data_IF_981635992894
#
_entry.id   IF_981635992894
#
_cell.length_a   1.000
_cell.length_b   1.000
_cell.length_c   1.000
_cell.angle_alpha   90.00
_cell.angle_beta   90.00
_cell.angle_gamma   90.00
#
_symmetry.space_group_name_H-M   'P 1'
#
loop_
_entity.id
_entity.type
_entity.pdbx_description
1 polymer ?
#
# COMPACT_ATOMS: atom_id res chain seq x y z
N UNK A 1 -7.91 3.19 -22.01
CA UNK A 1 -6.69 2.45 -21.35
C UNK A 1 -5.58 3.15 -22.22
N UNK A 2 -4.29 3.39 -21.64
CA UNK A 2 -2.79 3.89 -21.53
C UNK A 2 -2.94 2.65 -22.70
N UNK A 3 -1.96 3.26 -24.16
CA UNK A 3 -1.46 3.22 -24.92
C UNK A 3 -0.17 2.20 -24.76
N UNK A 4 0.37 1.59 -23.85
CA UNK A 4 1.19 1.34 -23.15
C UNK A 4 1.25 0.31 -21.67
N UNK A 5 1.74 -0.77 -21.21
CA UNK A 5 1.53 -0.93 -19.88
C UNK A 5 2.60 -0.24 -18.58
N UNK A 6 1.54 0.15 -17.57
CA UNK A 6 2.02 0.92 -16.95
C UNK A 6 3.21 0.48 -15.74
N UNK A 7 3.93 0.96 -14.59
CA UNK A 7 4.73 0.41 -13.13
C UNK A 7 4.17 0.85 -12.61
N UNK A 8 4.22 0.30 -11.17
CA UNK A 8 3.68 0.55 -9.95
C UNK A 8 4.75 0.99 -8.91
N UNK A 9 4.50 1.83 -8.56
CA UNK A 9 5.37 2.40 -7.40
C UNK A 9 4.18 2.54 -5.74
N UNK A 10 4.27 1.69 -4.82
CA UNK A 10 3.68 1.66 -3.78
C UNK A 10 4.16 2.24 -2.48
N UNK A 11 3.66 3.23 -2.05
CA UNK A 11 4.21 3.99 -0.56
C UNK A 11 3.22 2.99 0.20
N UNK A 12 3.73 2.53 1.37
CA UNK A 12 3.09 1.47 2.25
C UNK A 12 3.54 2.24 4.02
N UNK A 13 2.97 3.02 4.47
CA UNK A 13 2.85 3.71 5.80
C UNK A 13 1.95 2.93 6.64
N UNK A 14 3.05 2.00 7.59
CA UNK A 14 2.42 1.28 8.57
C UNK A 14 2.31 1.98 9.46
N UNK A 15 0.97 2.48 10.20
CA UNK A 15 0.92 3.76 11.25
C UNK A 15 1.05 4.75 11.46
N UNK A 16 0.83 5.49 10.09
CA UNK A 16 1.36 6.49 9.52
C UNK A 16 0.03 7.78 9.53
N UNK A 17 -1.33 7.33 9.44
CA UNK A 17 -2.37 7.58 9.51
C UNK A 17 -2.48 9.05 10.03
N UNK A 18 -2.84 8.45 11.03
CA UNK A 18 -2.93 9.37 12.50
C UNK A 18 -1.75 10.73 12.53
N UNK A 19 -0.66 10.43 12.10
CA UNK A 19 0.34 11.47 12.13
C UNK A 19 0.18 12.98 10.80
N UNK A 20 -1.05 12.42 10.31
CA UNK A 20 -1.27 13.60 8.93
C UNK A 20 -1.83 14.62 9.61
N UNK A 21 -0.75 15.70 9.75
CA UNK A 21 -1.42 17.17 9.56
C UNK A 21 -1.32 18.21 8.45
N UNK A 22 -1.73 18.96 8.64
CA UNK A 22 -2.06 20.40 7.97
C UNK A 22 -0.35 20.80 7.20
N UNK A 23 0.10 20.80 7.68
CA UNK A 23 1.53 21.29 7.57
C UNK A 23 2.11 20.10 6.30
N UNK A 24 1.73 18.80 5.40
CA UNK A 24 2.08 17.92 4.99
C UNK A 24 1.64 18.04 3.19
N UNK A 25 1.87 19.23 2.83
CA UNK A 25 1.65 20.17 1.39
C UNK A 25 1.40 19.04 0.73
N UNK A 26 2.50 18.27 0.22
CA UNK A 26 3.10 17.48 -0.95
C UNK A 26 2.32 15.61 -0.64
N UNK A 27 1.86 15.46 0.41
CA UNK A 27 0.96 14.36 1.05
C UNK A 27 -0.77 15.24 0.26
N UNK A 28 -0.96 15.94 0.71
CA UNK A 28 -2.36 17.09 0.34
C UNK A 28 -2.60 17.22 -1.11
N UNK A 29 -1.46 17.72 -1.73
CA UNK A 29 -1.40 18.09 -3.24
C UNK A 29 -1.34 16.97 -3.70
N UNK A 30 -0.64 16.14 -3.98
CA UNK A 30 -0.96 14.43 -4.21
C UNK A 30 -2.46 13.93 -4.04
N UNK A 31 -2.91 13.57 -2.87
CA UNK A 31 -4.51 13.42 -2.38
C UNK A 31 -5.41 14.51 -3.61
N UNK A 32 -5.25 16.15 -3.96
CA UNK A 32 -5.92 17.15 -4.74
C UNK A 32 -6.03 16.26 -6.10
N UNK A 33 -4.73 15.17 -6.50
CA UNK A 33 -5.02 14.58 -7.85
C UNK A 33 -5.22 13.56 -8.14
N UNK A 34 -5.31 12.51 -6.92
CA UNK A 34 -6.15 11.43 -6.91
C UNK A 34 -6.60 10.62 -6.90
N UNK A 35 -7.03 9.24 -6.94
CA UNK A 35 -8.80 8.71 -6.57
C UNK A 35 -8.41 8.36 -5.37
N UNK A 36 -8.85 8.98 -4.15
CA UNK A 36 -8.65 8.59 -3.08
C UNK A 36 -10.04 7.99 -2.36
N UNK A 37 -9.41 7.31 -1.21
CA UNK A 37 -10.47 6.70 -0.31
C UNK A 37 -9.83 6.01 0.44
N UNK A 38 -10.42 4.57 1.08
CA UNK A 38 -10.18 3.50 2.10
C UNK A 38 -10.36 2.44 1.45
N UNK A 39 -9.29 1.54 2.14
CA UNK A 39 -9.15 -0.07 2.19
C UNK A 39 -9.31 -0.21 3.20
N UNK A 40 -11.40 -1.29 3.43
CA UNK A 40 -11.32 -1.45 4.63
C UNK A 40 -10.34 -2.91 4.81
N UNK A 41 -10.33 -3.23 6.29
CA UNK A 41 -9.39 -4.43 6.18
C UNK A 41 -10.31 -5.15 7.57
N UNK A 42 -10.04 -6.57 7.54
CA UNK A 42 -10.64 -7.12 8.02
C UNK A 42 -10.26 -7.41 9.54
N UNK A 43 -11.22 -7.77 10.74
CA UNK A 43 -10.55 -7.37 12.53
C UNK A 43 -9.75 -8.49 12.81
N UNK A 44 -9.08 -8.40 13.76
CA UNK A 44 -8.07 -9.39 14.02
C UNK A 44 -8.95 -10.24 14.62
N UNK A 45 -8.30 -11.58 14.20
CA UNK A 45 -9.40 -13.08 15.03
C UNK A 45 -9.19 -13.19 16.33
N UNK A 46 -8.13 -12.69 16.48
CA UNK A 46 -7.62 -12.12 18.15
C UNK A 46 -7.74 -10.77 18.63
N UNK A 47 -8.60 -10.86 19.64
CA UNK A 47 -8.74 -9.92 20.72
C UNK A 47 -7.40 -9.34 20.94
N UNK A 48 -6.28 -9.64 21.38
CA UNK A 48 -5.57 -9.84 21.76
C UNK A 48 -3.97 -9.99 20.46
N UNK A 49 -3.91 -10.22 19.89
CA UNK A 49 -3.28 -9.66 18.75
C UNK A 49 -2.23 -9.10 18.90
N UNK A 50 -0.89 -9.42 18.38
CA UNK A 50 0.69 -8.56 18.70
C UNK A 50 0.63 -7.78 17.60
N UNK A 51 1.21 -6.56 17.73
CA UNK A 51 2.03 -5.68 16.67
C UNK A 51 2.44 -6.21 15.18
N UNK A 52 3.03 -7.28 16.05
CA UNK A 52 3.81 -8.12 14.66
C UNK A 52 2.64 -9.11 13.54
N UNK A 53 1.58 -9.60 14.41
CA UNK A 53 0.53 -10.34 13.91
C UNK A 53 -0.10 -9.58 13.13
N UNK A 54 -0.50 -7.86 13.82
CA UNK A 54 -1.28 -7.19 13.41
C UNK A 54 -0.53 -6.58 11.87
N UNK A 55 0.86 -6.37 11.79
CA UNK A 55 1.61 -5.99 10.62
C UNK A 55 1.16 -7.26 9.64
N UNK A 56 1.50 -8.39 9.85
CA UNK A 56 1.41 -9.39 8.68
C UNK A 56 -0.09 -9.73 8.41
N UNK A 57 -1.37 -9.36 9.57
CA UNK A 57 -2.45 -9.42 8.66
C UNK A 57 -2.42 -8.21 7.78
N UNK A 58 -2.52 -7.33 8.36
CA UNK A 58 -2.68 -5.84 7.20
C UNK A 58 -1.70 -5.95 6.19
N UNK A 59 -0.35 -6.25 6.15
CA UNK A 59 -0.23 -6.62 4.59
C UNK A 59 -0.16 -7.77 3.81
N UNK A 60 -0.91 -8.78 4.30
CA UNK A 60 -1.07 -10.32 3.79
C UNK A 60 -2.57 -10.03 3.47
N UNK A 61 -3.36 -8.73 3.86
CA UNK A 61 -4.60 -8.51 3.57
C UNK A 61 -4.42 -7.53 1.59
N UNK A 62 -3.51 -6.75 1.96
CA UNK A 62 -3.07 -5.20 0.99
C UNK A 62 -2.64 -6.83 -0.17
N UNK A 63 -1.63 -7.55 -0.33
CA UNK A 63 -1.20 -8.87 -0.93
C UNK A 63 -1.80 -9.42 -1.64
N UNK A 64 -3.33 -9.38 -0.81
CA UNK A 64 -4.11 -10.93 -1.49
C UNK A 64 -3.83 -11.97 -0.79
N UNK A 65 -3.00 -12.36 0.03
CA UNK A 65 -2.29 -13.56 0.77
C UNK A 65 -2.97 -13.64 2.37
N UNK A 66 -3.98 -12.92 2.81
CA UNK A 66 -5.05 -13.48 3.81
C UNK A 66 -5.32 -14.59 4.21
N UNK A 67 -5.99 -14.89 3.25
CA UNK A 67 -6.95 -15.99 3.47
C UNK A 67 -5.79 -17.25 3.51
N UNK A 68 -4.55 -17.59 2.33
CA UNK A 68 -3.95 -18.41 2.84
C UNK A 68 -3.10 -18.54 4.25
N UNK A 69 -2.95 -17.29 4.14
CA UNK A 69 -1.99 -17.36 6.03
C UNK A 69 -2.78 -17.61 6.43
N UNK A 70 -3.96 -17.23 7.08
CA UNK A 70 -4.99 -17.75 7.94
C UNK A 70 -5.22 -19.43 7.77
N UNK A 71 -5.04 -20.04 6.52
CA UNK A 71 -5.61 -21.29 6.14
C UNK A 71 -4.37 -21.87 7.06
N UNK A 72 -2.38 -21.45 6.87
CA UNK A 72 -1.34 -22.56 7.54
C UNK A 72 -1.85 -22.21 8.72
N UNK A 73 -2.04 -21.26 9.33
CA UNK A 73 -1.90 -21.33 11.36
C UNK A 73 -2.82 -22.12 11.25
N UNK A 74 -4.15 -22.26 10.79
CA UNK A 74 -5.33 -23.20 11.03
C UNK A 74 -4.70 -24.65 10.88
N UNK A 75 -3.60 -25.50 10.03
CA UNK A 75 -2.79 -26.33 10.12
C UNK A 75 -1.58 -26.50 10.67
N UNK A 76 -1.53 -25.81 11.06
CA UNK A 76 -0.14 -25.63 12.34
C UNK A 76 -0.56 -26.17 13.52
N UNK A 77 -1.70 -26.07 13.85
CA UNK A 77 -2.48 -26.76 15.29
C UNK A 77 -2.56 -28.12 14.82
N UNK A 78 -3.06 -28.85 13.97
CA UNK A 78 -3.41 -30.29 13.95
C UNK A 78 -1.84 -31.02 13.46
N UNK A 79 -1.21 -30.29 12.73
CA UNK A 79 0.29 -31.67 12.26
C UNK A 79 1.17 -31.06 12.71
N UNK A 80 1.90 -31.48 13.63
CA UNK A 80 3.39 -31.90 14.50
C UNK A 80 4.07 -32.27 13.80
N UNK A 81 5.24 -32.49 13.13
CA UNK A 81 6.35 -33.47 12.38
C UNK A 81 6.75 -33.70 11.02
N UNK A 82 7.14 -33.36 10.42
CA UNK A 82 8.05 -33.51 9.13
C UNK A 82 6.94 -33.16 8.25
N UNK A 83 7.39 -31.52 7.19
CA UNK A 83 7.91 -31.50 6.14
C UNK A 83 8.77 -30.81 5.32
N UNK A 84 9.64 -31.35 4.51
CA UNK A 84 10.87 -30.69 3.92
C UNK A 84 10.30 -29.51 2.99
N UNK A 85 10.88 -28.32 2.59
CA UNK A 85 10.75 -27.26 2.31
C UNK A 85 10.17 -27.26 0.48
N UNK A 86 9.34 -27.47 0.53
CA UNK A 86 9.02 -27.58 -0.80
C UNK A 86 7.43 -27.28 -1.61
N UNK A 87 6.78 -26.88 -0.70
CA UNK A 87 5.35 -27.10 -1.12
C UNK A 87 5.04 -25.29 -0.47
N UNK A 88 5.57 -24.48 -1.06
CA UNK A 88 4.65 -23.12 -0.48
C UNK A 88 3.07 -23.03 -0.76
N UNK A 89 2.14 -23.39 0.01
CA UNK A 89 0.90 -23.14 0.28
C UNK A 89 0.62 -21.79 -0.72
N UNK A 90 1.15 -20.75 -0.50
CA UNK A 90 0.74 -19.76 -1.24
C UNK A 90 1.65 -19.67 -2.40
N UNK A 91 0.58 -19.53 -3.59
CA UNK A 91 1.42 -19.61 -4.94
C UNK A 91 2.37 -18.23 -5.05
N UNK A 92 3.17 -17.75 -5.39
CA UNK A 92 4.47 -16.34 -5.86
C UNK A 92 3.17 -15.95 -6.58
N UNK A 93 4.00 -14.45 -6.16
CA UNK A 93 3.36 -13.58 -6.91
C UNK A 93 3.38 -13.42 -8.65
N UNK A 94 4.28 -13.50 -8.80
CA UNK A 94 4.60 -14.35 -10.42
C UNK A 94 3.71 -15.63 -11.00
N UNK A 95 3.46 -16.07 -10.25
CA UNK A 95 2.03 -16.98 -10.59
C UNK A 95 0.54 -16.60 -10.34
N UNK A 96 0.46 -15.52 -9.93
CA UNK A 96 -1.09 -14.82 -9.52
C UNK A 96 -1.41 -14.11 -10.43
N UNK A 97 0.04 -13.42 -11.10
CA UNK A 97 -0.18 -12.26 -11.78
C UNK A 97 0.80 -12.23 -13.31
N UNK A 98 0.69 -13.21 -14.13
CA UNK A 98 0.79 -13.00 -15.09
C UNK A 98 2.46 -12.29 -15.60
N UNK A 99 3.67 -13.56 -14.76
CA UNK A 99 5.02 -12.86 -14.02
C UNK A 99 5.16 -11.60 -13.68
N UNK A 100 4.23 -11.35 -12.67
CA UNK A 100 4.76 -10.24 -12.06
C UNK A 100 5.77 -9.77 -11.44
N UNK A 101 7.05 -9.21 -12.17
CA UNK A 101 8.10 -9.09 -11.38
C UNK A 101 8.44 -7.85 -10.05
N UNK A 102 8.19 -8.18 -9.13
CA UNK A 102 7.71 -7.35 -7.86
C UNK A 102 8.85 -7.16 -6.95
N UNK A 103 9.51 -6.24 -6.31
CA UNK A 103 10.36 -5.59 -4.97
C UNK A 103 9.43 -5.23 -4.02
N UNK A 104 10.17 -5.31 -2.91
CA UNK A 104 9.65 -5.01 -1.52
C UNK A 104 11.13 -4.56 -0.97
N UNK A 105 10.94 -3.12 -0.84
CA UNK A 105 11.59 -2.40 0.11
C UNK A 105 11.46 -2.34 2.06
N UNK A 106 11.63 -3.01 2.74
CA UNK A 106 10.99 -2.26 4.31
C UNK A 106 12.22 -2.42 5.20
N UNK A 107 11.76 -1.88 6.64
CA UNK A 107 12.42 -1.77 7.48
C UNK A 107 12.01 -2.67 8.75
N UNK A 108 10.91 -3.13 8.65
CA UNK A 108 10.25 -4.35 9.48
C UNK A 108 10.74 -6.06 8.55
N UNK A 109 11.81 -6.71 9.58
CA UNK A 109 12.64 -7.65 9.33
C UNK A 109 11.36 -8.82 8.93
N UNK A 110 10.21 -9.01 9.83
CA UNK A 110 9.30 -9.79 9.54
C UNK A 110 8.52 -9.62 8.46
N UNK A 111 8.17 -8.42 7.92
CA UNK A 111 7.23 -8.68 6.76
C UNK A 111 8.33 -8.56 5.90
N UNK A 112 9.69 -8.16 5.70
CA UNK A 112 10.30 -9.01 4.80
C UNK A 112 10.10 -10.08 4.63
N UNK A 113 10.59 -11.32 5.36
CA UNK A 113 10.25 -12.46 5.09
C UNK A 113 9.36 -12.76 5.02
N UNK A 114 8.00 -12.51 4.71
CA UNK A 114 6.79 -12.66 4.61
C UNK A 114 6.56 -12.51 2.84
N UNK A 115 6.96 -11.30 2.64
CA UNK A 115 6.75 -10.60 1.24
C UNK A 115 7.94 -11.58 0.26
N UNK A 116 9.26 -12.34 0.97
CA UNK A 116 10.15 -12.96 0.58
C UNK A 116 9.27 -14.15 0.30
N UNK A 117 8.41 -14.92 1.09
CA UNK A 117 7.98 -15.95 0.80
C UNK A 117 6.28 -16.17 0.08
N UNK A 118 6.14 -15.01 -0.56
CA UNK A 118 5.21 -14.63 -1.36
C UNK A 118 6.21 -14.28 -3.15
N UNK A 119 7.26 -14.13 -3.41
CA UNK A 119 7.99 -14.16 -4.13
C UNK A 119 8.70 -12.81 -4.44
N UNK A 120 8.32 -12.15 -3.82
CA UNK A 120 9.09 -10.66 -3.78
C UNK A 120 10.87 -11.04 -3.69
N UNK A 121 11.22 -9.52 -4.52
CA UNK A 121 12.70 -9.40 -4.41
C UNK A 121 12.61 -8.58 -3.10
N UNK A 122 13.40 -9.22 -2.12
CA UNK A 122 13.23 -8.25 -0.78
C UNK A 122 14.80 -8.00 -0.33
N UNK A 123 15.02 -6.40 -0.06
CA UNK A 123 16.11 -6.01 0.58
C UNK A 123 15.63 -4.66 1.89
N UNK A 124 16.51 -4.67 2.65
CA UNK A 124 16.20 -3.60 3.96
C UNK A 124 16.04 -2.54 3.25
N UNK A 125 15.36 -1.13 3.90
CA UNK A 125 15.38 -0.05 3.67
C UNK A 125 16.59 0.70 3.84
N UNK A 126 17.90 0.07 4.99
CA UNK A 126 18.80 0.52 4.91
C UNK A 126 19.85 0.14 3.71
N UNK A 127 19.81 -0.97 3.06
CA UNK A 127 20.57 -1.10 1.92
C UNK A 127 20.13 -0.39 1.23
N UNK A 128 18.95 -0.11 0.97
CA UNK A 128 18.79 0.82 -0.23
C UNK A 128 19.11 2.40 -0.15
N UNK A 129 19.03 2.72 0.87
CA UNK A 129 19.77 3.94 1.74
C UNK A 129 21.51 4.01 1.43
N UNK A 130 22.25 2.96 1.45
CA UNK A 130 23.61 2.55 1.55
C UNK A 130 23.90 2.81 -0.10
N UNK A 131 22.92 2.30 -1.16
CA UNK A 131 23.06 2.24 -2.44
C UNK A 131 22.66 3.60 -3.12
N UNK A 132 22.33 4.91 -2.24
CA UNK A 132 22.29 5.96 -2.57
C UNK A 132 23.32 6.62 -2.11
N UNK A 133 23.70 6.44 -0.88
CA UNK A 133 25.09 6.65 -0.68
C UNK A 133 26.44 6.23 -1.40
N UNK A 134 26.38 5.15 -2.06
CA UNK A 134 27.61 4.68 -3.23
C UNK A 134 27.13 5.14 -4.51
N UNK A 135 25.97 6.11 -4.60
CA UNK A 135 25.86 6.64 -6.14
C UNK A 135 25.74 8.24 -5.91
N UNK A 136 25.96 8.77 -4.79
CA UNK A 136 25.56 10.45 -4.65
C UNK A 136 27.53 10.34 -4.18
N UNK A 137 27.66 12.15 -4.81
CA UNK A 137 29.02 12.49 -4.23
C UNK A 137 29.54 12.58 -2.56
N UNK A 138 30.20 12.17 -2.27
CA UNK A 138 30.50 12.08 -0.55
C UNK A 138 29.74 13.54 0.15
N UNK A 139 30.24 14.36 -0.47
CA UNK A 139 29.23 15.93 0.16
C UNK A 139 27.73 15.98 -0.16
N UNK A 140 27.33 15.11 -0.60
CA UNK A 140 25.74 15.12 -1.07
C UNK A 140 25.37 15.21 -0.48
N UNK A 141 23.87 16.04 0.59
CA UNK A 141 23.09 16.04 1.29
C UNK A 141 21.95 14.90 1.63
N UNK A 142 21.97 13.83 2.01
CA UNK A 142 21.11 12.68 1.98
C UNK A 142 19.35 13.23 2.20
N UNK A 143 18.60 13.30 1.12
CA UNK A 143 17.36 13.90 0.54
C UNK A 143 16.49 12.44 0.49
N UNK A 144 15.20 12.83 0.71
CA UNK A 144 14.06 11.76 0.51
C UNK A 144 13.83 11.69 -0.97
N UNK A 145 14.05 12.75 -1.77
CA UNK A 145 14.11 12.97 -3.14
C UNK A 145 14.92 11.61 -3.83
N UNK A 146 15.98 11.33 -3.51
CA UNK A 146 16.89 10.45 -4.14
C UNK A 146 16.43 8.93 -4.13
N UNK A 147 15.63 8.87 -2.71
CA UNK A 147 14.90 7.87 -2.68
C UNK A 147 14.11 7.56 -3.85
N UNK A 148 12.87 8.60 -4.01
CA UNK A 148 12.59 8.57 -4.62
C UNK A 148 12.70 8.37 -6.02
N UNK A 149 13.81 8.68 -6.77
CA UNK A 149 14.13 8.47 -7.84
C UNK A 149 15.08 7.21 -7.94
N UNK A 150 15.69 6.65 -6.44
CA UNK A 150 15.78 5.34 -6.72
C UNK A 150 15.02 4.14 -7.07
N UNK A 151 13.83 4.59 -6.28
CA UNK A 151 12.55 3.61 -6.00
C UNK A 151 12.05 3.79 -7.81
N UNK A 152 11.85 4.67 -8.56
CA UNK A 152 11.67 5.37 -9.71
C UNK A 152 12.58 4.63 -10.87
N UNK A 153 14.07 4.74 -10.73
CA UNK A 153 15.13 3.90 -11.47
C UNK A 153 15.19 2.08 -11.54
N UNK A 154 14.41 1.75 -10.30
CA UNK A 154 14.30 0.12 -10.50
C UNK A 154 12.42 -0.40 -11.25
N UNK A 155 12.17 1.04 -11.51
CA UNK A 155 10.84 0.66 -12.84
C UNK A 155 11.29 1.27 -13.89
N UNK A 156 12.41 1.81 -14.08
CA UNK A 156 13.05 2.09 -15.49
C UNK A 156 12.86 3.24 -15.70
N UNK A 157 12.50 4.51 -14.49
CA UNK A 157 12.33 5.85 -14.69
C UNK A 157 13.57 6.50 -14.32
N UNK A 158 14.16 7.21 -15.67
CA UNK A 158 15.50 7.44 -15.58
C UNK A 158 15.29 9.22 -16.02
N UNK A 159 15.92 10.50 -15.62
CA UNK A 159 15.99 11.73 -16.00
C UNK A 159 14.67 11.77 -16.38
N UNK A 160 13.14 11.42 -16.02
CA UNK A 160 12.00 11.64 -16.71
C UNK A 160 11.76 11.07 -18.04
N UNK A 161 12.88 10.07 -18.29
CA UNK A 161 12.63 9.31 -19.34
C UNK A 161 11.76 7.95 -18.74
N UNK A 162 10.98 7.42 -19.80
CA UNK A 162 10.87 5.58 -19.48
C UNK A 162 11.76 4.84 -19.94
N UNK A 163 12.67 3.95 -19.66
CA UNK A 163 13.09 2.52 -20.57
C UNK A 163 12.70 1.73 -20.78
N UNK A 164 12.81 1.17 -21.62
CA UNK A 164 12.17 -0.13 -22.22
C UNK A 164 12.85 -1.64 -21.15
N UNK A 165 14.45 -0.93 -20.63
CA UNK A 165 14.53 -2.22 -20.31
C UNK A 165 14.91 -1.76 -18.68
N UNK A 166 14.07 -2.81 -17.88
CA UNK A 166 13.85 -2.46 -15.83
C UNK A 166 13.49 -3.86 -15.46
N UNK A 167 13.87 -3.71 -13.99
CA UNK A 167 13.95 -4.38 -13.33
C UNK A 167 12.69 -5.44 -13.08
N UNK A 168 11.97 -4.16 -12.23
CA UNK A 168 10.58 -4.60 -11.72
C UNK A 168 9.29 -3.72 -12.64
N UNK A 169 8.16 -4.96 -12.56
CA UNK A 169 6.84 -4.14 -12.67
C UNK A 169 5.94 -3.07 -11.48
N UNK A 170 6.49 -3.64 -10.04
CA UNK A 170 6.10 -3.37 -9.18
C UNK A 170 7.26 -3.27 -7.98
N UNK A 171 7.27 -2.08 -7.56
CA UNK A 171 8.06 -1.51 -6.56
C UNK A 171 7.41 -1.34 -5.05
N UNK A 172 7.32 -1.82 -4.35
CA UNK A 172 6.53 -1.50 -2.74
C UNK A 172 7.42 -1.24 -1.95
N UNK A 173 7.44 0.03 -1.28
CA UNK A 173 8.01 0.37 -0.04
C UNK A 173 7.28 0.34 1.45
N UNK A 174 7.49 -0.40 1.90
CA UNK A 174 6.57 -0.69 3.60
C UNK A 174 7.35 -0.21 4.28
N UNK A 175 7.22 1.03 5.33
CA UNK A 175 7.98 1.62 6.54
C UNK A 175 7.00 1.49 7.63
N UNK A 176 7.75 1.32 8.84
CA UNK A 176 6.51 1.24 10.03
C UNK A 176 7.38 2.42 10.82
N UNK A 177 6.68 2.95 11.67
CA UNK A 177 6.95 4.16 12.82
C UNK A 177 8.46 3.30 13.63
N UNK A 178 9.28 4.57 13.84
CA UNK A 178 10.36 4.27 14.66
C UNK A 178 11.60 3.90 14.63
N UNK A 179 11.74 3.42 13.40
CA UNK A 179 13.32 3.01 12.71
C UNK A 179 13.95 4.02 12.27
N UNK A 180 14.61 4.52 13.41
CA UNK A 180 15.74 5.92 13.54
C UNK A 180 16.94 4.78 12.88
N UNK A 181 17.00 5.24 11.40
CA UNK A 181 18.44 4.86 10.95
C UNK A 181 19.52 6.05 11.22
N UNK A 182 20.96 5.66 11.71
CA UNK A 182 21.73 6.45 11.46
C UNK A 182 22.38 6.10 10.21
N UNK A 183 22.80 7.30 9.93
CA UNK A 183 23.26 8.17 8.94
C UNK A 183 24.66 7.84 9.27
N UNK A 184 25.40 6.80 8.94
CA UNK A 184 26.80 6.73 9.96
C UNK A 184 27.90 7.41 8.78
N UNK A 185 27.87 7.56 7.65
CA UNK A 185 28.24 8.73 6.81
C UNK A 185 28.25 10.01 7.15
N UNK A 186 26.93 10.35 7.46
CA UNK A 186 26.49 11.77 7.64
C UNK A 186 26.25 12.36 9.23
N UNK A 187 26.59 11.25 9.82
CA UNK A 187 26.24 11.57 11.30
C UNK A 187 24.50 11.77 12.29
N UNK A 188 23.58 11.86 10.32
CA UNK A 188 22.21 12.37 11.12
C UNK A 188 21.16 10.98 10.83
N UNK A 189 20.80 11.08 11.74
CA UNK A 189 19.28 10.37 11.80
C UNK A 189 18.61 10.31 10.92
N UNK A 190 17.97 9.13 9.57
CA UNK A 190 16.60 9.38 9.32
C UNK A 190 15.70 9.02 10.04
N UNK A 191 14.71 9.52 10.46
CA UNK A 191 13.91 9.76 10.84
C UNK A 191 13.01 9.46 9.88
N UNK A 192 12.34 8.22 9.90
CA UNK A 192 10.91 7.65 9.23
C UNK A 192 9.85 7.94 9.71
N UNK A 193 9.17 9.07 9.70
CA UNK A 193 7.86 10.00 10.20
C UNK A 193 7.53 10.64 9.10
N UNK A 194 6.08 10.84 9.44
CA UNK A 194 5.35 11.55 8.17
C UNK A 194 5.90 12.33 7.11
N UNK A 195 7.05 13.06 7.68
CA UNK A 195 7.58 14.49 7.19
C UNK A 195 8.71 13.63 5.90
N UNK A 196 8.88 12.36 6.66
CA UNK A 196 10.00 11.62 5.31
C UNK A 196 8.78 11.01 4.14
N UNK A 197 7.88 10.47 4.64
CA UNK A 197 6.74 10.51 3.59
C UNK A 197 6.07 11.67 2.46
N UNK A 198 6.35 12.88 3.82
CA UNK A 198 5.52 13.91 2.60
C UNK A 198 6.75 14.11 1.71
N UNK A 199 7.87 13.89 2.45
CA UNK A 199 9.34 14.62 0.95
C UNK A 199 9.25 14.06 0.32
N UNK A 200 8.96 12.24 0.47
CA UNK A 200 9.20 11.00 -0.86
C UNK A 200 8.13 11.45 -1.70
N UNK A 201 6.89 11.70 -1.53
CA UNK A 201 6.18 11.82 -2.21
C UNK A 201 5.89 12.93 -2.85
N UNK A 202 6.58 14.29 -2.45
CA UNK A 202 6.52 15.39 -2.88
C UNK A 202 7.95 14.81 -4.26
N UNK A 203 9.10 14.27 -4.03
CA UNK A 203 9.49 14.14 -5.22
C UNK A 203 9.58 13.03 -6.05
N UNK A 204 8.66 12.17 -5.95
CA UNK A 204 8.22 11.26 -7.09
C UNK A 204 7.37 11.66 -7.87
N UNK A 205 6.55 12.75 -7.24
CA UNK A 205 5.47 13.62 -8.28
C UNK A 205 5.95 14.58 -8.85
N UNK A 206 7.53 15.70 -8.47
CA UNK A 206 8.34 16.20 -9.27
C UNK A 206 8.65 15.70 -10.35
N UNK A 207 8.86 14.76 -10.36
CA UNK A 207 9.62 13.59 -11.33
C UNK A 207 8.72 13.29 -12.16
N UNK A 208 7.55 12.44 -12.01
CA UNK A 208 6.23 12.25 -12.72
C UNK A 208 5.36 13.45 -12.42
N UNK A 209 5.60 14.61 -12.65
CA UNK A 209 4.38 15.79 -12.96
C UNK A 209 3.94 15.52 -13.95
N UNK A 210 2.45 16.18 -14.16
CA UNK A 210 1.69 16.35 -14.93
C UNK A 210 1.81 17.06 -16.36
N UNK A 211 1.53 16.06 -17.31
CA UNK A 211 2.70 15.95 -18.93
C UNK A 211 3.69 15.42 -19.12
N UNK A 212 4.11 14.89 -17.93
CA UNK A 212 5.46 13.90 -18.29
C UNK A 212 4.94 12.65 -18.71
N UNK A 213 6.26 12.10 -19.60
CA UNK A 213 6.06 10.46 -19.42
C UNK A 213 6.29 9.74 -18.85
N UNK A 214 6.51 10.15 -17.72
CA UNK A 214 6.28 9.58 -16.18
C UNK A 214 5.29 9.02 -15.92
N UNK A 215 4.60 10.58 -15.71
CA UNK A 215 3.14 10.11 -15.31
C UNK A 215 2.51 9.56 -15.42
N UNK A 216 2.57 9.36 -17.41
CA UNK A 216 1.64 8.70 -17.98
C UNK A 216 1.59 7.10 -17.89
N UNK A 217 3.02 6.93 -17.38
CA UNK A 217 3.39 5.44 -17.03
C UNK A 217 3.60 5.14 -15.47
N UNK A 218 3.82 5.67 -14.86
CA UNK A 218 3.42 5.61 -13.19
C UNK A 218 2.33 5.46 -12.68
N UNK A 219 1.52 4.44 -12.37
CA UNK A 219 0.62 3.72 -11.29
C UNK A 219 1.26 4.06 -9.78
N UNK A 220 0.77 5.47 -9.36
CA UNK A 220 1.45 5.73 -7.84
C UNK A 220 0.53 5.92 -6.92
N UNK A 221 0.64 4.90 -5.77
CA UNK A 221 -0.10 4.61 -4.69
C UNK A 221 0.63 4.68 -3.38
N UNK A 222 -0.23 5.89 -2.65
CA UNK A 222 0.20 5.91 -1.40
C UNK A 222 -1.14 5.49 -0.28
N UNK A 223 -0.02 4.60 0.70
CA UNK A 223 -1.80 3.70 1.93
C UNK A 223 -1.28 4.50 2.83
N UNK A 224 -2.06 4.53 3.70
CA UNK A 224 -1.18 4.56 5.32
C UNK A 224 -2.76 3.94 5.82
N UNK A 225 -1.68 3.39 7.10
CA UNK A 225 -2.54 2.74 7.77
C UNK A 225 -2.51 3.25 9.49
N UNK A 226 -3.48 3.45 10.48
CA UNK A 226 -3.46 3.86 11.47
C UNK A 226 -3.15 3.00 13.00
N UNK A 227 -2.12 1.91 12.52
CA UNK A 227 -1.06 1.11 12.96
C UNK A 227 -2.16 0.32 14.05
N UNK A 228 -1.83 -0.02 15.95
CA UNK A 228 -2.24 -0.52 16.95
C UNK A 228 -3.76 0.68 17.19
N UNK A 229 -4.66 -0.11 17.12
CA UNK A 229 -6.41 0.90 16.95
C UNK A 229 -6.81 0.43 18.72
N UNK A 230 -7.48 1.12 19.17
CA UNK A 230 -8.82 0.99 20.14
C UNK A 230 -9.85 0.82 19.59
N UNK A 231 -10.55 -0.29 19.34
CA UNK A 231 -12.22 0.05 18.56
C UNK A 231 -12.74 1.08 19.42
N UNK A 232 -12.63 1.80 20.21
CA UNK A 232 -13.44 3.07 21.35
C UNK A 232 -13.34 4.33 20.57
N UNK A 233 -12.36 4.86 19.05
CA UNK A 233 -12.33 5.57 18.77
C UNK A 233 -13.33 5.67 17.35
N UNK A 234 -14.58 6.13 17.40
CA UNK A 234 -15.54 6.13 16.83
C UNK A 234 -15.31 7.18 15.19
N UNK A 235 -14.49 7.77 15.65
CA UNK A 235 -14.52 9.30 14.79
C UNK A 235 -14.30 8.62 13.07
N UNK A 236 -13.10 7.50 13.25
CA UNK A 236 -12.74 6.56 11.99
C UNK A 236 -13.46 5.42 11.68
N UNK A 237 -15.15 5.69 11.70
CA UNK A 237 -15.83 4.88 11.09
C UNK A 237 -16.34 5.14 10.01
N UNK A 238 -16.41 3.52 9.08
CA UNK A 238 -17.01 3.96 7.82
C UNK A 238 -18.20 3.60 7.56
N UNK A 239 -18.70 3.40 8.51
CA UNK A 239 -20.15 3.11 8.79
C UNK A 239 -21.08 4.68 8.66
N UNK A 240 -21.60 4.94 7.74
CA UNK A 240 -22.32 6.54 7.48
C UNK A 240 -23.86 6.44 8.02
N UNK A 241 -24.27 5.90 8.77
CA UNK A 241 -25.63 5.67 9.43
C UNK A 241 -25.87 5.02 10.75
N UNK A 242 -25.93 6.48 11.70
CA UNK A 242 -26.46 6.11 12.46
C UNK A 242 -27.90 6.80 12.84
N UNK A 243 -27.68 7.86 11.33
CA UNK A 243 -29.12 8.71 11.55
C UNK A 243 -30.18 8.06 10.34
N UNK A 244 -30.90 7.23 10.92
CA UNK A 244 -32.39 7.68 10.68
C UNK A 244 -32.74 6.03 11.01
N UNK A 245 -34.07 6.05 11.49
CA UNK A 245 -35.06 4.80 11.69
C UNK A 245 -35.64 4.36 9.66
N UNK A 246 -34.80 3.43 9.44
CA UNK A 246 -34.97 3.17 8.09
C UNK A 246 -35.55 2.10 8.37
N UNK A 247 -37.28 2.14 7.69
CA UNK A 247 -38.01 0.71 7.91
C UNK A 247 -37.19 -0.33 7.80
N UNK A 248 -37.30 -1.51 8.81
CA UNK A 248 -37.00 -2.68 8.57
C UNK A 248 -36.61 -3.44 7.28
N UNK A 249 -37.68 -3.31 6.68
CA UNK A 249 -37.65 -4.01 5.42
C UNK A 249 -36.96 -3.47 3.85
N UNK A 250 -36.53 -2.19 4.03
CA UNK A 250 -35.57 -1.61 3.16
C UNK A 250 -34.53 -1.68 3.61
N UNK A 251 -33.69 -2.04 4.64
CA UNK A 251 -32.78 -1.98 4.85
C UNK A 251 -32.38 -4.21 4.35
N UNK A 252 -33.43 -4.86 3.92
CA UNK A 252 -33.44 -5.84 3.39
C UNK A 252 -32.83 -5.69 1.77
N UNK A 253 -33.45 -4.61 1.07
CA UNK A 253 -33.18 -4.16 -0.56
C UNK A 253 -31.80 -3.34 -0.24
N UNK A 254 -31.19 -3.34 0.46
CA UNK A 254 -29.97 -2.37 0.75
C UNK A 254 -28.82 -2.79 -0.31
N UNK A 255 -27.66 -2.64 -0.76
CA UNK A 255 -26.79 -3.79 -1.72
C UNK A 255 -25.74 -3.59 -0.67
N UNK A 256 -25.76 -4.75 -0.56
CA UNK A 256 -24.33 -5.25 0.15
C UNK A 256 -23.11 -4.43 -0.55
N UNK A 257 -22.38 -4.06 0.21
CA UNK A 257 -21.25 -3.07 0.01
C UNK A 257 -19.87 -3.85 -0.45
N UNK A 258 -19.13 -3.29 -1.41
CA UNK A 258 -18.56 -4.54 -2.19
C UNK A 258 -17.32 -4.64 -1.13
N UNK A 259 -17.11 -3.78 0.01
CA UNK A 259 -15.80 -4.25 0.40
C UNK A 259 -16.24 -5.26 1.67
N UNK A 260 -17.68 -5.65 1.86
CA UNK A 260 -18.22 -6.88 2.95
C UNK A 260 -17.87 -7.98 1.80
N UNK A 261 -17.29 -8.10 0.81
CA UNK A 261 -17.67 -9.47 -0.15
C UNK A 261 -16.07 -10.02 -0.61
N UNK A 262 -16.34 -11.43 -0.27
CA UNK A 262 -15.11 -12.00 -1.19
C UNK A 262 -15.43 -13.18 -2.03
N UNK A 263 -15.04 -13.45 -3.59
CA UNK A 263 -15.29 -14.50 -3.89
C UNK A 263 -17.27 -14.89 -3.50
N UNK A 264 -17.88 -13.96 -3.61
CA UNK A 264 -19.22 -14.26 -3.81
C UNK A 264 -19.83 -14.10 -2.19
N UNK A 265 -19.11 -14.16 -1.10
CA UNK A 265 -19.46 -14.36 0.12
C UNK A 265 -19.42 -13.45 0.88
N UNK A 266 -20.15 -13.27 2.23
CA UNK A 266 -20.38 -11.97 2.56
C UNK A 266 -18.75 -12.28 3.84
N UNK A 267 -18.26 -11.83 3.77
CA UNK A 267 -16.94 -11.30 5.33
C UNK A 267 -18.07 -10.93 6.55
N UNK A 268 -17.87 -11.72 7.92
CA UNK A 268 -18.49 -12.05 8.99
C UNK A 268 -17.59 -10.52 9.72
N UNK A 269 -16.40 -10.38 9.30
CA UNK A 269 -15.43 -9.71 10.22
C UNK A 269 -14.95 -8.87 9.40
N UNK A 270 -15.54 -7.90 9.14
CA UNK A 270 -15.12 -6.58 8.13
C UNK A 270 -14.68 -5.73 9.55
N UNK A 271 -13.89 -5.02 9.63
CA UNK A 271 -13.24 -3.86 10.56
C UNK A 271 -13.65 -2.57 10.16
N UNK A 272 -15.27 -1.78 10.69
CA UNK A 272 -15.36 -0.74 10.52
C UNK A 272 -14.93 0.45 10.41
N UNK A 273 -14.06 0.36 11.66
CA UNK A 273 -13.38 1.98 11.57
C UNK A 273 -11.90 1.52 11.17
N UNK A 274 -11.53 2.97 11.14
CA UNK A 274 -9.85 2.75 11.05
C UNK A 274 -9.68 2.12 10.17
N UNK A 275 -9.93 2.43 8.87
CA UNK A 275 -10.09 2.10 7.34
C UNK A 275 -8.18 2.46 6.83
N UNK A 276 -7.27 1.59 6.35
CA UNK A 276 -6.49 2.43 5.49
C UNK A 276 -7.09 3.44 4.39
N UNK A 277 -6.20 4.56 4.74
CA UNK A 277 -6.21 5.80 3.77
C UNK A 277 -4.96 4.89 2.27
N UNK A 278 -6.02 5.43 1.30
CA UNK A 278 -5.13 5.29 0.05
C UNK A 278 -6.18 6.73 -0.96
N UNK A 279 -4.63 6.69 -1.41
CA UNK A 279 -4.90 7.97 -2.91
C UNK A 279 -3.82 6.93 -3.54
N UNK A 280 -4.37 6.66 -5.05
CA UNK A 280 -4.02 6.34 -6.70
C UNK A 280 -3.98 7.47 -7.63
N UNK A 281 -2.76 7.47 -8.10
CA UNK A 281 -2.55 7.94 -9.33
C UNK A 281 -2.05 8.20 -10.43
N UNK A 282 -2.40 7.95 -11.84
CA UNK A 282 -1.89 7.73 -12.85
C UNK A 282 -2.57 8.68 -14.18
N UNK A 283 -1.22 9.24 -14.98
CA UNK A 283 -2.59 10.50 -15.43
C UNK A 283 -2.68 9.56 -16.95
N UNK A 284 -3.77 10.37 -17.27
CA UNK A 284 -4.71 10.21 -18.01
C UNK A 284 -5.50 8.45 -17.88
N UNK A 285 -5.29 7.62 -16.78
CA UNK A 285 -5.83 6.24 -16.45
C UNK A 285 -6.86 6.38 -14.93
N UNK A 286 -6.27 7.14 -14.03
CA UNK A 286 -6.71 7.36 -13.17
C UNK A 286 -7.53 8.11 -13.26
N UNK A 287 -8.92 8.24 -12.59
CA UNK A 287 -10.10 9.42 -11.90
C UNK A 287 -9.53 10.40 -10.76
N UNK A 288 -9.56 11.64 -11.52
CA UNK A 288 -9.27 12.41 -10.44
C UNK A 288 -11.10 12.57 -9.37
N UNK A 289 -10.63 12.51 -8.05
CA UNK A 289 -11.84 13.05 -6.94
C UNK A 289 -11.62 14.53 -6.96
N UNK A 290 -12.68 14.83 -5.54
CA UNK A 290 -12.64 16.14 -4.99
C UNK A 290 -12.25 16.04 -3.64
N UNK A 291 -11.08 15.33 -3.25
CA UNK A 291 -10.63 15.17 -2.17
C UNK A 291 -9.13 16.45 -2.48
N UNK A 292 -9.13 17.08 -1.51
CA UNK A 292 -7.80 18.24 -1.62
C UNK A 292 -6.79 17.99 -0.38
N UNK A 293 -7.63 16.75 0.71
CA UNK A 293 -6.48 17.26 1.66
C UNK A 293 -6.11 15.44 2.20
N UNK A 294 -5.22 14.47 2.11
CA UNK A 294 -4.88 13.01 2.77
C UNK A 294 -5.32 12.99 4.07
N UNK A 295 -6.44 13.12 4.26
CA UNK A 295 -7.12 12.84 5.57
C UNK A 295 -8.48 11.98 5.51
N UNK A 296 -8.55 11.34 7.01
CA UNK A 296 -10.14 10.29 6.61
C UNK A 296 -11.19 11.77 6.45
N UNK A 297 -11.61 12.59 7.34
CA UNK A 297 -12.46 13.38 6.73
C UNK A 297 -12.78 13.97 5.82
N UNK A 298 -11.70 14.08 4.79
CA UNK A 298 -11.43 14.70 3.33
C UNK A 298 -12.14 13.54 2.26
N UNK A 299 -11.35 12.58 2.57
CA UNK A 299 -11.83 11.03 2.08
C UNK A 299 -13.39 10.81 2.29
N UNK A 300 -13.56 11.16 3.01
CA UNK A 300 -15.37 10.78 3.56
C UNK A 300 -15.77 11.56 2.67
N UNK A 301 -15.98 12.85 2.83
CA UNK A 301 -16.91 13.65 2.11
C UNK A 301 -16.91 13.84 0.97
N UNK A 302 -15.29 13.58 0.19
CA UNK A 302 -15.05 14.24 -1.19
C UNK A 302 -14.06 12.97 -2.03
N UNK A 303 -13.97 11.73 -1.26
CA UNK A 303 -13.04 10.94 -2.10
C UNK A 303 -14.03 9.99 -3.01
N UNK A 304 -13.52 9.69 -3.95
CA UNK A 304 -14.23 9.13 -5.23
C UNK A 304 -14.27 7.63 -4.89
N UNK A 305 -13.78 6.62 -4.37
CA UNK A 305 -13.26 5.26 -4.79
C UNK A 305 -14.20 4.66 -3.04
N UNK A 306 -14.66 5.74 -2.51
CA UNK A 306 -15.18 5.11 -1.13
C UNK A 306 -14.37 4.09 -0.37
N UNK A 307 -15.15 2.99 0.03
CA UNK A 307 -14.49 1.70 0.65
C UNK A 307 -14.85 0.57 -0.47
N UNK A 308 -13.35 0.20 -0.22
CA UNK A 308 -12.73 -1.41 -0.89
C UNK A 308 -12.12 -2.26 0.12
N UNK A 309 -12.46 -3.66 -0.22
CA UNK A 309 -11.79 -4.66 0.71
C UNK A 309 -10.41 -4.46 0.21
N UNK A 310 -9.35 -4.52 1.24
CA UNK A 310 -7.92 -4.69 0.89
C UNK A 310 -7.17 -5.36 0.11
N UNK A 311 -7.99 -6.67 0.07
CA UNK A 311 -7.73 -7.89 -0.51
C UNK A 311 -7.51 -7.25 -1.96
N UNK A 312 -8.46 -6.49 -2.55
CA UNK A 312 -8.86 -6.00 -3.71
C UNK A 312 -7.63 -5.52 -4.52
N UNK A 313 -6.41 -4.37 -3.30
CA UNK A 313 -5.58 -3.63 -3.85
C UNK A 313 -5.18 -4.37 -4.87
N UNK A 314 -4.00 -5.32 -4.30
CA UNK A 314 -2.77 -5.81 -5.51
C UNK A 314 -3.94 -6.15 -6.69
N UNK A 315 -4.43 -6.59 -6.51
CA UNK A 315 -5.46 -7.22 -7.95
C UNK A 315 -5.47 -5.86 -8.95
N UNK A 316 -6.06 -4.86 -8.29
CA UNK A 316 -5.99 -3.31 -9.12
C UNK A 316 -4.93 -2.72 -9.29
N UNK A 317 -3.86 -2.87 -8.86
CA UNK A 317 -2.80 -2.51 -9.17
C UNK A 317 -2.51 -3.34 -10.46
N UNK A 318 -2.48 -4.57 -10.13
CA UNK A 318 -1.85 -5.75 -11.06
C UNK A 318 -3.07 -5.39 -12.46
N UNK A 319 -4.14 -4.87 -12.33
CA UNK A 319 -4.70 -4.99 -13.59
C UNK A 319 -4.17 -3.20 -14.43
N UNK A 320 -3.83 -2.46 -13.86
CA UNK A 320 -3.41 -1.18 -14.27
C UNK A 320 -1.96 -1.63 -15.10
N UNK A 321 -1.34 -2.84 -14.26
CA UNK A 321 -0.30 -3.51 -15.53
C UNK A 321 -0.02 -4.55 -16.38
N UNK A 322 -1.27 -4.69 -16.48
CA UNK A 322 -1.93 -5.16 -17.44
C UNK A 322 -1.15 -6.82 -17.38
N UNK A 323 -1.32 -6.43 -15.86
CA UNK A 323 -0.88 -8.20 -15.30
C UNK A 323 -2.22 -9.20 -14.52
N UNK A 324 -2.90 -8.52 -14.82
CA UNK A 324 -4.51 -9.02 -14.34
C UNK A 324 -5.74 -8.79 -15.33
N UNK A 325 -6.24 -9.91 -15.41
CA UNK A 325 -7.66 -9.41 -16.46
C UNK A 325 -8.44 -8.30 -15.92
N UNK A 326 -9.15 -7.65 -16.56
CA UNK A 326 -9.95 -6.44 -15.98
C UNK A 326 -11.48 -7.78 -15.34
N UNK A 327 -11.85 -7.15 -14.12
CA UNK A 327 -12.85 -7.51 -13.53
C UNK A 327 -13.44 -8.59 -13.99
N UNK A 328 -13.58 -10.01 -14.28
CA UNK A 328 -14.57 -10.82 -14.86
C UNK A 328 -14.10 -11.96 -15.88
N UNK A 329 -12.76 -12.45 -15.72
CA UNK A 329 -11.88 -13.61 -16.47
C UNK A 329 -12.95 -15.13 -15.58
#
# INVERSE_FOLDING_TARGET
MADKPSRALVIYGDGHAKLVSPLHSHLHSFASRASCGFLSLRDPPDAQETENDRRIREIAQLLDAYDFNAAMEGYHTELNINRDNKDLPVPAISQRFMDLRAAMFTNCPIVGSFASNLGFSVSQFSDLIKRIHASVDPNGNFDSNAIGLELLKLLGFLDGEVLEDYDFDLVFLHITPDHKLNDEKNGKVISTDINFFNKLVGGVVNVAHPGSLVASRLHFSVVLSYGAVSGGDQHFSLNLNSFAETNSDLLLLRPRQSYTMKGGNILPDIRHHHPMLIAQWQEGVTRRDMAMRFCFDDFRERGGNLAILADRFLYEVAFKLWKAPKYGA
#
